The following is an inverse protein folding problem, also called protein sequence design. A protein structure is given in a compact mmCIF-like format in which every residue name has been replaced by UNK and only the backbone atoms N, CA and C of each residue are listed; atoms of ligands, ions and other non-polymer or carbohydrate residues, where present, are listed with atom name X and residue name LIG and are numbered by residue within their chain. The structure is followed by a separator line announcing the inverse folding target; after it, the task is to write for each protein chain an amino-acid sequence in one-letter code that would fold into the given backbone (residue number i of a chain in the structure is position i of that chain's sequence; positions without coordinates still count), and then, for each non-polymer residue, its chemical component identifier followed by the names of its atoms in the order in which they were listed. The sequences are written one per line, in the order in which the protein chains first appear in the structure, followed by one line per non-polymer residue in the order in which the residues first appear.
data_IF_180618651978
#
_entry.id   IF_180618651978
#
_cell.length_a   1.000
_cell.length_b   1.000
_cell.length_c   1.000
_cell.angle_alpha   90.00
_cell.angle_beta   90.00
_cell.angle_gamma   90.00
#
_symmetry.space_group_name_H-M   'P 1'
#
loop_
_entity.id
_entity.type
_entity.pdbx_description
1 polymer ?
#
# COMPACT_ATOMS: atom_id res chain seq x y z
N UNK A 1 -26.19 -11.97 6.13
CA UNK A 1 -25.23 -12.50 4.90
C UNK A 1 -24.95 -10.80 4.87
N UNK A 2 -23.09 -10.71 4.78
CA UNK A 2 -22.53 -9.25 4.74
C UNK A 2 -22.51 -9.29 3.01
N UNK A 3 -23.32 -8.01 2.67
CA UNK A 3 -22.89 -7.22 1.29
C UNK A 3 -21.25 -8.00 0.76
N UNK A 4 -20.75 -8.56 0.30
CA UNK A 4 -19.76 -9.12 -0.05
C UNK A 4 -19.87 -8.23 -1.66
N UNK A 5 -20.06 -7.58 -1.53
CA UNK A 5 -19.78 -6.72 -2.89
C UNK A 5 -18.27 -6.88 -3.36
N UNK A 6 -18.58 -7.61 -4.68
CA UNK A 6 -17.37 -8.34 -4.94
C UNK A 6 -16.08 -6.90 -5.22
N UNK A 7 -14.84 -7.06 -5.14
CA UNK A 7 -13.91 -6.61 -5.87
C UNK A 7 -14.24 -6.35 -7.51
N UNK A 8 -14.79 -7.40 -7.82
CA UNK A 8 -15.33 -6.86 -9.26
C UNK A 8 -15.94 -5.91 -9.51
N UNK A 9 -17.12 -4.93 -8.83
CA UNK A 9 -17.69 -3.90 -8.67
C UNK A 9 -16.84 -2.96 -8.60
N UNK A 10 -15.54 -2.83 -8.63
CA UNK A 10 -14.79 -1.47 -8.51
C UNK A 10 -14.93 -0.45 -9.21
N UNK A 11 -14.42 0.59 -8.82
CA UNK A 11 -15.08 1.98 -10.09
C UNK A 11 -13.71 1.80 -11.14
N UNK A 12 -13.06 1.12 -10.45
CA UNK A 12 -11.42 1.27 -11.37
C UNK A 12 -11.18 0.34 -12.11
N UNK A 13 -12.30 -0.64 -11.98
CA UNK A 13 -12.42 -1.72 -13.31
C UNK A 13 -13.08 -1.91 -13.84
N UNK A 14 -14.01 -0.54 -14.12
CA UNK A 14 -15.39 -0.72 -15.23
C UNK A 14 -14.48 -0.10 -16.62
N UNK A 15 -13.76 1.09 -16.18
CA UNK A 15 -12.46 1.79 -17.32
C UNK A 15 -11.17 1.73 -16.58
N UNK A 16 -10.09 0.91 -17.17
CA UNK A 16 -8.99 0.17 -16.32
C UNK A 16 -8.00 1.55 -17.24
N UNK A 17 -8.15 2.55 -17.25
CA UNK A 17 -7.29 3.46 -17.85
C UNK A 17 -5.98 3.47 -16.92
N UNK A 18 -4.64 3.46 -17.19
CA UNK A 18 -3.71 3.74 -16.32
C UNK A 18 -3.61 4.60 -15.00
N UNK A 19 -3.87 5.34 -15.40
CA UNK A 19 -4.18 6.75 -14.41
C UNK A 19 -5.52 6.36 -12.76
N UNK A 20 -6.52 5.80 -13.11
CA UNK A 20 -7.21 5.17 -12.31
C UNK A 20 -6.63 3.99 -11.94
N UNK A 21 -6.43 2.92 -12.65
CA UNK A 21 -5.41 1.79 -12.41
C UNK A 21 -4.56 2.93 -11.15
N UNK A 22 -3.36 3.17 -11.32
CA UNK A 22 -2.42 4.12 -10.53
C UNK A 22 -2.61 4.23 -9.45
N UNK A 23 -4.21 4.71 -9.13
CA UNK A 23 -4.38 5.72 -8.13
C UNK A 23 -5.11 4.20 -7.12
N UNK A 24 -5.88 3.90 -7.46
CA UNK A 24 -6.94 2.97 -6.88
C UNK A 24 -5.27 1.92 -6.42
N UNK A 25 -4.35 1.46 -7.10
CA UNK A 25 -3.63 0.60 -6.64
C UNK A 25 -2.94 1.23 -5.48
N UNK A 26 -2.54 2.63 -5.73
CA UNK A 26 -1.76 2.80 -4.25
C UNK A 26 -2.36 3.46 -3.06
N UNK A 27 -4.15 3.82 -3.03
CA UNK A 27 -4.78 3.59 -2.40
C UNK A 27 -5.18 2.64 -1.42
N UNK A 28 -5.45 1.62 -2.23
CA UNK A 28 -5.73 -0.08 -1.98
C UNK A 28 -4.35 -0.64 -0.77
N UNK A 29 -3.60 -0.31 -1.43
CA UNK A 29 -2.03 -0.31 -0.22
C UNK A 29 -2.42 -0.78 1.09
N UNK A 30 -2.37 -1.30 2.14
CA UNK A 30 -3.00 -1.38 3.39
C UNK A 30 -3.83 -1.17 3.92
N UNK A 31 -5.51 -0.65 2.92
CA UNK A 31 -6.43 -0.47 3.30
C UNK A 31 -7.51 -1.42 2.46
N UNK A 32 -8.64 -1.42 3.07
CA UNK A 32 -9.77 -1.87 2.61
C UNK A 32 -10.65 -1.73 1.59
N UNK A 33 -10.73 -2.52 -0.09
CA UNK A 33 -11.70 -1.89 -0.54
C UNK A 33 -12.59 -0.98 -0.40
N UNK A 34 -13.51 -1.66 0.29
CA UNK A 34 -14.83 -0.65 0.66
C UNK A 34 -14.34 0.75 1.28
N UNK A 35 -13.26 0.96 1.98
CA UNK A 35 -12.88 2.04 2.78
C UNK A 35 -12.43 3.04 1.57
N UNK A 36 -11.78 2.65 0.43
CA UNK A 36 -11.01 3.21 -0.91
C UNK A 36 -12.04 3.91 -1.56
N UNK A 37 -12.95 2.85 -1.50
CA UNK A 37 -14.48 3.59 -2.78
C UNK A 37 -14.51 5.33 -2.58
N UNK A 38 -14.74 6.05 -1.30
CA UNK A 38 -15.39 7.06 -1.37
C UNK A 38 -14.18 8.29 -1.57
N UNK A 39 -12.87 7.27 -1.03
CA UNK A 39 -11.75 8.08 -1.18
C UNK A 39 -11.28 8.54 -2.56
N UNK A 40 -11.49 7.27 -3.39
CA UNK A 40 -11.17 7.21 -4.68
C UNK A 40 -12.11 8.14 -6.05
N UNK A 41 -13.36 8.03 -5.80
CA UNK A 41 -14.28 8.88 -5.89
C UNK A 41 -14.18 10.46 -6.54
N UNK A 42 -13.52 10.97 -4.80
CA UNK A 42 -13.73 12.23 -4.67
C UNK A 42 -12.48 12.47 -5.41
N UNK A 43 -10.93 11.63 -5.08
CA UNK A 43 -10.27 11.79 -5.92
C UNK A 43 -9.67 12.22 -7.23
N UNK A 44 -10.82 11.27 -7.95
CA UNK A 44 -10.91 10.95 -8.87
C UNK A 44 -12.03 12.93 -9.87
N UNK A 45 -12.81 12.99 -9.15
CA UNK A 45 -13.33 14.51 -8.94
C UNK A 45 -12.49 15.65 -9.58
N UNK A 46 -11.91 15.52 -8.09
CA UNK A 46 -10.81 16.50 -8.37
C UNK A 46 -9.45 16.65 -8.67
N UNK A 47 -9.25 15.86 -9.28
CA UNK A 47 -8.18 15.35 -9.93
C UNK A 47 -7.90 13.89 -10.76
N UNK A 48 -8.30 14.37 -12.00
CA UNK A 48 -9.25 13.44 -13.04
C UNK A 48 -7.58 12.94 -13.64
N UNK A 49 -6.65 13.53 -13.61
CA UNK A 49 -6.05 13.28 -14.89
C UNK A 49 -4.53 13.62 -14.24
N UNK A 50 -3.32 12.90 -14.80
CA UNK A 50 -1.61 13.49 -14.12
C UNK A 50 -1.47 14.79 -14.33
N UNK A 51 -2.09 15.77 -15.20
CA UNK A 51 -1.85 16.80 -15.19
C UNK A 51 -2.41 17.49 -14.02
N UNK A 52 -3.21 17.56 -13.63
CA UNK A 52 -4.18 17.77 -12.53
C UNK A 52 -3.69 17.22 -11.16
N UNK A 53 -2.82 16.21 -10.87
CA UNK A 53 -2.66 15.87 -9.80
C UNK A 53 -0.85 16.48 -9.90
N UNK A 54 -0.24 16.55 -10.76
CA UNK A 54 1.08 17.43 -10.93
C UNK A 54 0.68 18.76 -10.60
N UNK A 55 -0.27 19.52 -10.72
CA UNK A 55 -0.52 20.96 -10.82
C UNK A 55 -0.81 21.42 -9.26
N UNK A 56 -1.32 20.62 -8.44
CA UNK A 56 -2.08 20.27 -7.09
C UNK A 56 -1.08 20.69 -6.29
N UNK A 57 -1.87 21.76 -5.39
CA UNK A 57 -0.64 22.37 -4.08
C UNK A 57 -1.09 20.91 -3.18
N UNK A 58 0.03 20.86 -1.93
CA UNK A 58 0.10 19.97 -1.12
C UNK A 58 -0.90 20.08 -0.42
N UNK A 59 -1.37 21.31 0.13
CA UNK A 59 -2.61 21.45 1.01
C UNK A 59 -3.32 20.66 0.50
N UNK A 60 -4.23 20.84 -1.01
CA UNK A 60 -5.42 20.04 -1.65
C UNK A 60 -5.36 18.64 -1.55
N UNK A 61 -3.71 18.15 -1.73
CA UNK A 61 -3.75 16.65 -2.28
C UNK A 61 -3.73 15.69 -0.91
N UNK A 62 -3.34 16.50 0.22
CA UNK A 62 -2.90 16.26 1.48
C UNK A 62 -4.41 16.03 2.03
N UNK A 63 -5.16 16.92 1.88
CA UNK A 63 -7.17 17.36 2.47
C UNK A 63 -7.80 16.36 1.57
N UNK A 64 -7.50 15.59 0.52
CA UNK A 64 -8.14 14.84 -0.09
C UNK A 64 -7.88 13.61 0.20
N UNK A 65 -6.70 13.01 0.82
CA UNK A 65 -6.03 11.97 1.27
C UNK A 65 -6.21 11.77 2.78
N UNK A 66 -6.94 12.30 3.27
CA UNK A 66 -7.35 12.81 4.95
C UNK A 66 -8.05 11.70 5.35
N UNK A 67 -7.48 10.77 6.32
CA UNK A 67 -8.22 9.72 6.82
C UNK A 67 -7.85 8.19 6.01
N UNK A 68 -7.28 8.07 5.04
CA UNK A 68 -6.37 7.31 4.38
C UNK A 68 -4.67 6.86 5.47
N UNK A 69 -4.36 7.67 5.50
CA UNK A 69 -2.92 7.64 6.73
C UNK A 69 -1.80 6.70 5.89
N UNK A 70 -0.50 7.11 6.06
CA UNK A 70 0.57 6.63 5.34
C UNK A 70 0.50 7.37 4.23
N UNK A 71 0.89 9.14 4.52
CA UNK A 71 0.70 10.46 3.80
C UNK A 71 1.49 10.62 2.46
N UNK A 72 2.64 9.92 2.92
CA UNK A 72 3.77 8.93 1.93
C UNK A 72 3.40 8.80 0.70
N UNK A 73 2.33 7.77 1.14
CA UNK A 73 1.49 7.34 -0.68
C UNK A 73 1.37 8.62 -1.51
N UNK A 74 0.60 9.74 -0.77
CA UNK A 74 0.27 10.57 -2.19
C UNK A 74 1.02 11.93 -2.18
N UNK A 75 2.45 11.60 -1.24
CA UNK A 75 2.91 12.54 -1.54
C UNK A 75 4.33 11.89 -3.16
N UNK A 76 4.43 10.72 -2.35
CA UNK A 76 4.92 9.74 -4.04
C UNK A 76 3.89 9.88 -5.28
N UNK A 77 2.65 10.17 -5.16
CA UNK A 77 1.54 10.25 -6.06
C UNK A 77 2.04 11.56 -7.02
N UNK A 78 1.82 12.35 -6.18
CA UNK A 78 2.42 14.04 -6.65
C UNK A 78 3.62 13.99 -7.44
N UNK A 79 4.93 13.47 -6.85
CA UNK A 79 6.33 13.84 -7.28
C UNK A 79 6.50 12.79 -8.42
N UNK A 80 5.23 11.68 -8.49
CA UNK A 80 6.06 10.53 -9.60
C UNK A 80 4.60 11.58 -11.16
N UNK A 81 3.87 12.20 -10.46
CA UNK A 81 2.79 12.95 -11.34
C UNK A 81 4.04 13.91 -12.15
N UNK A 82 4.81 14.76 -11.45
CA UNK A 82 5.47 15.57 -12.10
C UNK A 82 6.53 15.20 -12.71
N UNK A 83 7.22 14.21 -12.53
CA UNK A 83 8.09 12.80 -13.27
C UNK A 83 7.15 12.85 -14.26
N UNK A 84 6.04 12.28 -14.66
CA UNK A 84 5.29 11.79 -15.96
C UNK A 84 5.46 12.82 -16.47
N UNK A 85 4.87 14.20 -16.13
CA UNK A 85 4.56 15.60 -17.07
C UNK A 85 5.99 15.95 -17.59
N UNK A 86 7.06 15.74 -16.80
CA UNK A 86 8.34 16.22 -17.18
C UNK A 86 9.36 15.34 -18.59
N UNK A 87 9.29 13.96 -18.16
CA UNK A 87 9.55 13.08 -18.96
C UNK A 87 8.78 12.17 -19.90
N UNK A 88 7.55 11.97 -19.32
CA UNK A 88 6.82 11.48 -20.41
C UNK A 88 4.94 12.29 -21.28
N UNK A 89 5.41 13.82 -20.81
CA UNK A 89 4.44 14.23 -21.50
C UNK A 89 3.25 13.94 -20.96
N UNK A 90 3.24 13.63 -19.88
CA UNK A 90 1.91 13.36 -19.15
C UNK A 90 1.13 11.99 -19.61
N UNK A 91 1.85 11.15 -20.11
CA UNK A 91 1.31 9.68 -20.33
C UNK A 91 2.37 9.11 -19.15
N UNK A 92 1.32 8.02 -18.89
CA UNK A 92 2.21 6.95 -18.20
C UNK A 92 2.66 5.73 -18.62
N UNK A 93 4.12 5.64 -18.60
CA UNK A 93 4.71 4.42 -19.77
C UNK A 93 4.07 3.40 -19.20
N UNK A 94 3.98 2.35 -20.17
CA UNK A 94 3.44 0.83 -20.31
C UNK A 94 4.53 -0.09 -19.70
N UNK A 95 5.56 0.42 -19.81
CA UNK A 95 6.58 -0.67 -19.32
C UNK A 95 7.46 -0.75 -17.93
N UNK A 96 7.62 -2.16 -17.61
CA UNK A 96 8.03 -2.01 -16.22
C UNK A 96 9.32 -0.87 -15.99
N UNK A 97 9.93 -1.26 -16.66
CA UNK A 97 11.49 -0.83 -16.35
C UNK A 97 11.00 0.71 -16.35
N UNK A 98 10.23 1.56 -16.81
CA UNK A 98 10.15 2.79 -17.07
C UNK A 98 9.43 3.71 -15.68
N UNK A 99 7.90 2.24 -15.36
CA UNK A 99 7.96 2.52 -14.47
C UNK A 99 8.18 2.81 -13.16
N UNK A 100 9.11 1.72 -13.11
CA UNK A 100 9.99 1.25 -11.60
C UNK A 100 10.81 2.46 -11.59
N UNK A 101 10.86 3.75 -12.69
CA UNK A 101 11.67 4.62 -12.35
C UNK A 101 11.05 5.50 -11.64
N UNK A 102 9.70 5.88 -11.41
CA UNK A 102 8.65 6.68 -11.02
C UNK A 102 8.53 6.52 -9.38
N UNK A 103 8.53 7.98 -8.70
CA UNK A 103 8.74 7.58 -7.60
C UNK A 103 7.68 7.25 -6.73
N UNK A 104 7.71 5.81 -5.76
CA UNK A 104 6.91 5.25 -5.00
C UNK A 104 5.91 4.47 -5.79
N UNK A 105 6.45 3.70 -7.13
CA UNK A 105 6.28 2.68 -7.90
C UNK A 105 7.17 1.19 -7.64
N UNK A 106 6.65 0.49 -7.22
CA UNK A 106 7.83 -0.49 -6.60
C UNK A 106 6.66 -2.30 -7.76
N UNK A 107 7.70 -2.90 -7.53
CA UNK A 107 7.54 -4.04 -8.50
C UNK A 107 6.20 -4.45 -9.15
N UNK A 108 5.32 -4.48 -7.76
CA UNK A 108 3.86 -4.85 -8.04
C UNK A 108 3.07 -3.79 -8.49
N UNK A 109 3.34 -2.77 -8.13
CA UNK A 109 2.12 -1.22 -8.91
C UNK A 109 2.63 -0.79 -10.19
N UNK A 110 3.97 -1.56 -10.70
CA UNK A 110 4.55 -1.71 -12.03
C UNK A 110 3.86 -2.27 -12.90
N UNK A 111 3.73 -3.84 -12.19
CA UNK A 111 3.17 -4.91 -13.08
C UNK A 111 1.28 -4.91 -12.75
N UNK A 112 0.72 -4.34 -11.79
CA UNK A 112 -0.33 -3.88 -12.09
C UNK A 112 -0.36 -3.02 -12.79
N UNK A 113 -0.32 -2.15 -12.92
CA UNK A 113 0.14 -1.32 -13.96
C UNK A 113 0.01 -1.39 -15.47
N UNK A 114 1.18 -2.26 -15.75
CA UNK A 114 1.79 -2.52 -17.35
C UNK A 114 0.46 -3.87 -17.78
N UNK A 115 0.25 -4.34 -16.60
CA UNK A 115 -0.81 -5.72 -17.32
C UNK A 115 -2.43 -5.23 -16.98
N UNK A 116 -3.16 -4.66 -16.04
CA UNK A 116 -4.19 -4.10 -16.44
C UNK A 116 -4.84 -2.98 -17.04
N UNK A 117 -3.95 -2.04 -17.16
CA UNK A 117 -4.10 -0.99 -17.92
C UNK A 117 -3.93 -1.11 -19.63
N UNK A 118 -2.77 -1.64 -19.59
CA UNK A 118 -1.90 -1.53 -21.21
C UNK A 118 -2.19 -3.03 -21.14
N UNK A 119 -2.56 -4.36 -20.84
CA UNK A 119 -2.32 -6.05 -20.95
C UNK A 119 -1.38 -6.31 -21.56
N UNK A 120 -0.06 -5.97 -20.71
CA UNK A 120 0.89 -6.22 -21.01
C UNK A 120 1.47 -7.96 -20.79
N UNK A 121 2.06 -8.58 -20.89
CA UNK A 121 1.89 -9.92 -20.18
C UNK A 121 3.39 -9.94 -18.87
N UNK A 122 2.75 -9.35 -17.93
CA UNK A 122 3.96 -8.81 -17.35
C UNK A 122 2.69 -9.35 -15.18
N UNK A 123 2.99 -10.18 -14.77
CA UNK A 123 3.05 -10.26 -13.27
C UNK A 123 2.76 -9.57 -11.92
N UNK A 124 1.52 -9.17 -11.68
CA UNK A 124 1.14 -8.10 -10.13
C UNK A 124 1.35 -9.41 -9.01
N UNK A 125 2.62 -9.23 -8.91
CA UNK A 125 2.89 -10.21 -7.32
C UNK A 125 2.41 -9.62 -5.81
N UNK A 126 1.83 -10.00 -5.48
CA UNK A 126 1.66 -9.12 -4.22
C UNK A 126 1.40 -10.08 -3.10
N UNK A 127 1.10 -9.89 -1.88
CA UNK A 127 1.00 -11.00 -0.77
C UNK A 127 0.08 -12.02 -1.08
N UNK A 128 -1.27 -11.30 -1.68
CA UNK A 128 -2.53 -12.68 -2.39
C UNK A 128 -2.04 -13.72 -3.35
N UNK A 129 -1.02 -12.95 -4.29
CA UNK A 129 -0.68 -13.86 -5.62
C UNK A 129 0.22 -15.15 -4.86
N UNK A 130 1.29 -14.50 -3.75
CA UNK A 130 2.72 -15.26 -3.56
C UNK A 130 1.70 -16.39 -2.27
N UNK A 131 0.49 -16.33 -2.18
CA UNK A 131 0.13 -17.59 -0.98
C UNK A 131 -0.65 -18.43 -1.74
N UNK A 132 -1.70 -17.92 -2.74
CA UNK A 132 -2.15 -18.31 -3.60
C UNK A 132 -1.00 -19.50 -4.49
N UNK A 133 0.32 -18.71 -4.76
CA UNK A 133 0.99 -19.77 -6.24
C UNK A 133 1.68 -20.87 -5.12
N UNK A 134 2.51 -20.03 -3.94
CA UNK A 134 2.93 -21.23 -3.31
C UNK A 134 1.83 -22.60 -2.39
N UNK A 135 0.64 -22.39 -2.22
CA UNK A 135 -0.33 -23.47 -2.26
C UNK A 135 -0.49 -24.24 -3.47
N UNK A 136 -0.81 -23.59 -4.44
CA UNK A 136 -0.74 -24.25 -5.34
C UNK A 136 0.28 -24.92 -6.25
N UNK A 137 1.59 -24.70 -5.47
CA UNK A 137 2.82 -25.41 -5.90
C UNK A 137 3.33 -26.18 -4.92
N UNK A 138 3.15 -26.05 -3.59
CA UNK A 138 2.97 -26.84 -2.81
C UNK A 138 4.44 -25.98 -1.67
N UNK A 139 5.05 -25.06 -2.41
CA UNK A 139 6.04 -24.40 -1.88
C UNK A 139 6.28 -23.93 -0.82
N UNK A 140 7.30 -24.41 -0.08
CA UNK A 140 7.55 -24.18 1.46
C UNK A 140 8.53 -23.00 1.74
N UNK A 141 8.98 -22.13 0.60
CA UNK A 141 10.02 -20.98 0.93
C UNK A 141 9.31 -19.83 1.72
N UNK A 142 10.11 -19.65 2.13
CA UNK A 142 9.68 -18.19 3.03
C UNK A 142 9.90 -16.98 1.87
N UNK A 143 8.47 -17.20 2.39
CA UNK A 143 7.59 -15.95 0.93
C UNK A 143 8.27 -14.64 1.46
N UNK A 144 8.59 -14.40 2.84
CA UNK A 144 9.34 -13.28 2.93
C UNK A 144 10.30 -12.49 2.40
N UNK A 145 11.18 -13.66 2.19
CA UNK A 145 12.06 -13.61 1.27
C UNK A 145 12.29 -13.00 0.01
N UNK A 146 13.02 -12.02 -0.42
CA UNK A 146 13.13 -11.04 -1.73
C UNK A 146 13.32 -11.76 -2.87
N UNK A 147 14.46 -12.72 -2.26
CA UNK A 147 14.89 -13.97 -3.61
C UNK A 147 13.89 -14.81 -3.87
N UNK A 148 12.76 -15.38 -3.01
CA UNK A 148 11.66 -16.29 -3.49
C UNK A 148 10.29 -15.01 -4.14
N UNK A 149 10.03 -13.89 -4.39
CA UNK A 149 9.58 -13.14 -4.37
C UNK A 149 9.98 -12.96 -6.02
N UNK A 150 11.24 -12.59 -6.34
CA UNK A 150 11.87 -12.57 -7.89
C UNK A 150 11.56 -13.97 -8.25
N UNK A 151 12.26 -15.04 -7.74
CA UNK A 151 11.69 -15.94 -8.19
C UNK A 151 10.42 -16.50 -8.78
N UNK A 152 9.35 -16.20 -8.26
CA UNK A 152 8.06 -16.53 -8.16
C UNK A 152 7.63 -15.04 -9.34
N UNK A 153 8.09 -13.99 -9.68
CA UNK A 153 7.78 -12.75 -10.38
C UNK A 153 8.48 -12.87 -12.01
N UNK A 154 9.68 -14.21 -11.55
CA UNK A 154 10.09 -14.65 -13.13
C UNK A 154 9.36 -15.77 -13.53
N UNK A 155 9.33 -16.48 -12.63
CA UNK A 155 7.96 -17.62 -13.15
C UNK A 155 6.69 -17.32 -13.90
N UNK A 156 6.00 -16.37 -13.14
CA UNK A 156 5.06 -15.99 -13.63
C UNK A 156 5.18 -15.41 -14.75
N UNK A 157 6.27 -14.35 -15.09
CA UNK A 157 6.57 -13.36 -16.38
C UNK A 157 6.80 -14.77 -17.47
N UNK A 158 7.40 -15.41 -17.18
CA UNK A 158 7.91 -16.43 -18.51
C UNK A 158 6.48 -17.16 -18.48
N UNK A 159 5.75 -18.16 -17.99
CA UNK A 159 4.30 -18.58 -18.22
C UNK A 159 3.45 -17.48 -18.85
N UNK A 160 3.47 -16.28 -18.42
CA UNK A 160 2.12 -15.18 -18.72
C UNK A 160 2.62 -14.78 -20.04
N UNK A 161 4.06 -14.35 -20.72
CA UNK A 161 4.94 -14.88 -22.14
C UNK A 161 4.42 -15.81 -23.16
N UNK A 162 4.45 -16.94 -22.33
CA UNK A 162 3.85 -18.50 -23.25
C UNK A 162 2.65 -18.19 -23.46
N UNK A 163 1.80 -18.05 -22.63
CA UNK A 163 0.03 -18.74 -22.55
C UNK A 163 -0.38 -17.30 -23.00
N UNK A 164 0.11 -16.00 -23.22
CA UNK A 164 -0.35 -15.01 -23.87
C UNK A 164 -0.77 -15.79 -25.62
N UNK A 165 0.22 -15.74 -25.87
CA UNK A 165 -0.07 -16.79 -27.46
C UNK A 165 -1.20 -18.20 -27.52
N UNK A 166 -1.59 -18.43 -26.40
CA UNK A 166 -3.02 -19.65 -26.17
C UNK A 166 -3.91 -19.01 -25.57
N UNK A 167 -4.04 -17.48 -25.70
CA UNK A 167 -5.26 -16.97 -25.13
C UNK A 167 -5.37 -16.51 -23.81
N UNK A 168 -4.61 -16.08 -23.42
CA UNK A 168 -4.31 -15.46 -21.98
C UNK A 168 -3.96 -14.05 -22.06
N UNK A 169 -5.52 -13.38 -21.06
CA UNK A 169 -5.43 -11.92 -21.36
C UNK A 169 -4.87 -11.27 -19.60
N UNK A 170 -3.61 -10.97 -19.81
CA UNK A 170 -3.07 -10.86 -18.61
C UNK A 170 -3.84 -9.95 -17.33
N UNK A 171 -4.52 -8.72 -18.14
CA UNK A 171 -5.48 -8.10 -16.92
C UNK A 171 -6.63 -8.95 -16.56
N UNK A 172 -7.29 -9.84 -16.79
CA UNK A 172 -8.08 -11.00 -16.09
C UNK A 172 -7.61 -11.77 -15.60
N UNK A 173 -5.91 -12.07 -15.84
CA UNK A 173 -5.41 -13.07 -15.07
C UNK A 173 -5.18 -12.94 -14.05
N UNK A 174 -4.12 -11.64 -13.77
CA UNK A 174 -3.64 -11.16 -12.23
C UNK A 174 -4.96 -10.46 -11.10
N UNK A 175 -5.99 -10.06 -12.05
CA UNK A 175 -7.12 -9.62 -11.13
C UNK A 175 -7.84 -11.24 -10.83
N UNK A 176 -8.04 -12.11 -11.39
CA UNK A 176 -8.36 -13.38 -11.00
C UNK A 176 -7.54 -13.99 -9.89
N UNK A 177 -6.17 -13.80 -9.96
CA UNK A 177 -5.35 -14.32 -8.49
C UNK A 177 -5.84 -13.74 -7.67
N UNK A 178 -5.46 -12.08 -7.61
CA UNK A 178 -5.80 -11.24 -6.90
C UNK A 178 -7.15 -11.06 -5.63
N UNK A 179 -8.04 -11.99 -6.23
CA UNK A 179 -10.13 -12.28 -6.30
C UNK A 179 -9.47 -13.71 -5.65
N UNK A 180 -8.92 -14.48 -6.22
CA UNK A 180 -8.79 -15.98 -5.56
C UNK A 180 -8.27 -15.59 -4.38
N UNK A 181 -7.12 -15.01 -4.24
CA UNK A 181 -6.33 -14.74 -2.77
C UNK A 181 -7.11 -13.60 -1.98
N UNK A 182 -8.29 -13.00 -1.95
CA UNK A 182 -8.81 -11.72 -1.12
C UNK A 182 -10.25 -12.77 -0.62
N UNK A 183 -10.83 -13.67 -1.97
CA UNK A 183 -11.93 -14.42 -1.47
C UNK A 183 -12.20 -15.71 -1.34
N UNK A 184 -11.04 -16.41 -1.52
CA UNK A 184 -11.34 -17.95 -1.20
C UNK A 184 -10.28 -18.65 -0.94
N UNK A 185 -8.68 -18.14 -1.19
CA UNK A 185 -7.17 -18.61 -0.73
C UNK A 185 -7.42 -17.50 0.42
N UNK A 186 -8.29 -17.29 1.40
CA UNK A 186 -8.05 -16.22 2.23
C UNK A 186 -6.76 -16.83 3.40
N UNK A 187 -6.07 -15.19 3.91
CA UNK A 187 -4.80 -15.50 4.96
C UNK A 187 -5.14 -16.09 5.62
N UNK A 188 -6.49 -15.84 6.38
CA UNK A 188 -7.04 -15.82 7.81
C UNK A 188 -7.90 -16.66 7.85
N UNK A 189 -8.21 -17.87 8.77
CA UNK A 189 -9.30 -18.75 8.91
C UNK A 189 -8.61 -20.41 7.93
N UNK A 190 -9.61 -20.75 7.65
CA UNK A 190 -9.75 -21.85 6.71
C UNK A 190 -9.90 -21.59 5.18
N UNK A 191 -9.26 -21.81 4.50
CA UNK A 191 -9.45 -21.20 2.93
C UNK A 191 -10.69 -21.77 2.67
N UNK A 192 -11.64 -21.09 1.68
CA UNK A 192 -12.73 -21.96 0.93
C UNK A 192 -12.27 -22.72 -0.26
N UNK A 193 -11.76 -24.00 0.21
CA UNK A 193 -11.15 -24.69 -0.76
C UNK A 193 -11.98 -25.35 -1.28
N UNK A 194 -13.38 -25.80 -0.91
CA UNK A 194 -14.13 -26.57 -2.03
C UNK A 194 -14.95 -25.45 -3.09
N UNK A 195 -14.43 -24.49 -3.03
CA UNK A 195 -15.20 -23.46 -3.89
C UNK A 195 -14.23 -22.80 -5.09
N UNK A 196 -12.95 -23.72 -4.53
CA UNK A 196 -11.68 -22.97 -5.28
C UNK A 196 -11.79 -23.47 -6.70
N UNK A 197 -11.90 -22.59 -7.74
CA UNK A 197 -11.38 -23.51 -9.43
C UNK A 197 -10.22 -24.51 -9.75
N UNK A 198 -9.16 -24.39 -8.25
CA UNK A 198 -8.04 -24.76 -8.66
C UNK A 198 -7.92 -26.52 -7.69
N UNK A 199 -9.11 -26.49 -6.96
CA UNK A 199 -9.18 -27.65 -5.86
C UNK A 199 -8.31 -28.72 -6.35
N UNK A 200 -8.86 -29.20 -8.02
CA UNK A 200 -8.56 -30.55 -8.52
C UNK A 200 -7.11 -30.50 -8.41
N UNK A 201 -6.38 -29.95 -8.56
CA UNK A 201 -5.04 -29.67 -9.15
C UNK A 201 -3.89 -28.77 -7.65
N UNK A 202 -4.65 -28.52 -6.72
CA UNK A 202 -3.82 -27.80 -5.59
C UNK A 202 -2.81 -28.23 -4.63
N UNK A 203 -1.76 -28.86 -5.19
CA UNK A 203 -0.70 -29.32 -4.52
C UNK A 203 -0.42 -29.68 -2.83
N UNK A 204 -0.19 -28.29 -2.24
CA UNK A 204 -0.53 -27.86 -0.69
C UNK A 204 -2.01 -28.93 -0.67
N UNK A 205 -3.00 -28.62 -1.05
CA UNK A 205 -4.35 -29.64 -0.46
C UNK A 205 -4.04 -30.98 -0.71
N UNK A 206 -3.74 -31.64 -1.96
CA UNK A 206 -3.25 -32.92 -1.86
C UNK A 206 -2.67 -33.20 -1.00
N UNK A 207 -1.46 -32.64 -0.79
CA UNK A 207 -0.30 -32.94 0.22
C UNK A 207 -0.75 -32.84 1.39
N UNK A 208 -2.15 -31.94 2.12
CA UNK A 208 -2.73 -32.02 3.75
C UNK A 208 -1.53 -30.41 4.38
N UNK A 209 -1.13 -29.87 3.66
CA UNK A 209 -0.36 -28.16 3.62
C UNK A 209 -1.03 -27.02 4.14
N UNK A 210 -2.47 -27.19 3.56
CA UNK A 210 -2.89 -25.79 3.64
C UNK A 210 -2.66 -24.87 4.82
N UNK A 211 -2.25 -25.75 5.85
CA UNK A 211 -2.20 -24.52 7.14
C UNK A 211 -1.18 -24.25 7.33
N UNK A 212 -0.08 -24.70 6.51
CA UNK A 212 1.55 -24.57 7.15
C UNK A 212 2.29 -23.65 5.58
N UNK A 213 1.72 -23.71 4.31
CA UNK A 213 2.29 -23.31 3.85
C UNK A 213 0.97 -21.43 3.32
N UNK A 214 1.64 -20.27 3.33
CA UNK A 214 2.52 -20.19 2.97
C UNK A 214 3.42 -19.74 3.83
N UNK A 215 4.99 -20.53 3.93
CA UNK A 215 5.85 -20.48 4.97
C UNK A 215 6.14 -18.53 5.24
N UNK A 216 6.19 -17.89 6.19
CA UNK A 216 6.80 -16.28 6.72
C UNK A 216 7.54 -16.09 7.75
N UNK A 217 8.72 -16.19 7.76
CA UNK A 217 9.27 -15.76 9.26
C UNK A 217 8.66 -14.51 9.50
N UNK A 218 8.56 -14.52 10.72
CA UNK A 218 7.83 -14.13 11.95
C UNK A 218 8.64 -12.52 11.87
N UNK A 219 7.85 -11.21 11.43
CA UNK A 219 8.82 -9.77 11.26
C UNK A 219 9.06 -9.55 13.26
N UNK A 220 10.78 -9.16 13.11
CA UNK A 220 11.07 -8.52 14.30
C UNK A 220 9.76 -8.05 15.39
N UNK A 221 9.69 -8.30 16.55
CA UNK A 221 9.05 -7.62 17.67
C UNK A 221 9.40 -6.22 17.44
N UNK A 222 8.17 -5.67 17.28
CA UNK A 222 8.02 -3.87 17.51
C UNK A 222 8.67 -3.18 18.40
N UNK A 223 9.40 -2.37 18.28
CA UNK A 223 10.04 -1.00 19.05
C UNK A 223 9.01 -0.84 19.89
N UNK A 224 8.94 -0.98 21.41
CA UNK A 224 7.73 -0.24 22.00
C UNK A 224 8.82 0.78 22.70
N UNK A 225 8.32 2.08 22.61
CA UNK A 225 8.52 3.42 22.75
C UNK A 225 7.78 3.76 24.20
N UNK A 226 8.44 4.57 25.31
CA UNK A 226 7.83 5.36 26.48
C UNK A 226 7.67 6.16 26.04
N UNK A 227 6.84 7.13 26.22
CA UNK A 227 6.96 8.82 26.34
C UNK A 227 5.61 9.55 27.17
N UNK A 228 6.12 10.42 27.68
CA UNK A 228 5.03 11.32 28.71
C UNK A 228 5.06 12.53 27.54
N UNK A 229 3.57 12.75 27.40
CA UNK A 229 3.16 13.37 26.15
C UNK A 229 2.08 14.71 28.02
N UNK A 230 2.72 16.02 26.86
CA UNK A 230 2.27 17.03 27.49
C UNK A 230 1.18 17.56 26.80
N UNK A 231 -0.28 17.65 27.72
CA UNK A 231 -1.31 18.54 26.55
C UNK A 231 -1.56 19.54 27.52
N UNK A 232 -0.65 20.74 26.89
CA UNK A 232 -0.75 22.02 27.23
C UNK A 232 -1.60 23.19 26.42
N UNK A 233 -2.85 23.36 27.16
CA UNK A 233 -4.03 24.35 26.53
C UNK A 233 -3.65 25.96 27.24
N UNK A 234 -4.43 26.82 27.04
CA UNK A 234 -4.90 27.94 27.12
C UNK A 234 -6.33 28.25 26.57
N UNK A 235 -7.26 28.21 27.06
CA UNK A 235 -8.46 28.51 26.09
C UNK A 235 -8.51 27.42 25.95
N UNK A 236 -9.40 27.24 24.57
CA UNK A 236 -9.98 26.36 23.47
C UNK A 236 -8.24 26.21 23.07
N UNK A 237 -7.47 26.94 23.10
CA UNK A 237 -6.04 26.45 22.20
C UNK A 237 -5.28 25.25 22.73
N UNK A 238 -4.60 24.44 21.91
CA UNK A 238 -3.58 23.44 22.42
C UNK A 238 -2.55 23.39 22.01
N UNK A 239 -0.97 23.64 22.75
CA UNK A 239 0.19 24.03 21.85
C UNK A 239 0.53 22.70 21.09
N UNK A 240 0.91 22.92 20.14
CA UNK A 240 1.51 21.71 18.77
C UNK A 240 3.00 21.82 18.38
N UNK A 241 3.59 20.56 18.63
CA UNK A 241 4.69 20.82 17.51
C UNK A 241 4.59 20.27 16.61
N UNK A 242 5.52 20.64 15.12
CA UNK A 242 5.44 19.83 13.59
C UNK A 242 6.69 19.43 13.97
N UNK A 243 6.44 18.11 13.63
CA UNK A 243 7.36 17.37 13.57
C UNK A 243 8.32 17.58 12.24
N UNK A 244 10.07 16.68 12.56
CA UNK A 244 10.79 17.38 11.65
C UNK A 244 10.24 16.45 10.14
N UNK A 245 10.87 16.94 8.76
CA UNK A 245 10.97 16.85 7.91
C UNK A 245 10.90 15.29 7.47
N UNK A 246 11.71 14.41 8.34
CA UNK A 246 12.09 13.28 8.07
C UNK A 246 12.15 12.17 9.69
N UNK A 247 11.86 11.16 8.86
CA UNK A 247 11.36 9.69 10.09
C UNK A 247 9.93 9.68 10.18
N UNK A 248 9.25 9.03 11.25
CA UNK A 248 7.92 8.53 12.04
C UNK A 248 6.91 10.06 11.46
N UNK A 249 6.04 9.97 10.66
CA UNK A 249 5.00 10.72 10.74
C UNK A 249 5.90 12.24 10.81
N UNK A 250 6.58 12.05 9.64
CA UNK A 250 7.42 14.05 8.85
C UNK A 250 6.00 14.83 8.34
N UNK A 251 6.58 15.79 9.19
CA UNK A 251 5.98 16.92 8.92
C UNK A 251 4.51 17.13 9.32
N UNK A 252 3.70 16.10 10.05
CA UNK A 252 2.67 16.15 10.76
C UNK A 252 2.87 17.04 12.20
N UNK A 253 1.68 17.27 12.67
CA UNK A 253 1.93 18.58 14.15
C UNK A 253 1.84 16.74 15.41
N UNK A 254 2.28 17.15 16.45
CA UNK A 254 2.39 16.20 17.61
C UNK A 254 2.10 16.94 18.92
N UNK A 255 1.65 17.06 19.97
CA UNK A 255 1.54 17.51 21.17
C UNK A 255 3.43 16.97 21.70
N UNK A 256 3.53 18.15 22.65
CA UNK A 256 5.07 18.22 23.41
C UNK A 256 4.83 17.15 23.96
N UNK A 257 6.44 16.23 23.89
CA UNK A 257 6.44 15.18 24.37
C UNK A 257 7.93 14.90 24.76
N UNK A 258 8.42 14.33 25.77
CA UNK A 258 9.54 13.58 25.96
C UNK A 258 9.86 12.30 26.24
N UNK A 259 11.07 11.56 26.43
CA UNK A 259 10.89 10.24 25.95
C UNK A 259 10.99 10.16 27.76
N UNK A 260 10.50 8.75 27.51
CA UNK A 260 10.17 7.96 28.91
C UNK A 260 9.02 8.54 29.45
N UNK A 261 8.87 7.51 31.04
CA UNK A 261 7.64 7.66 32.03
C UNK A 261 7.97 8.88 32.99
N UNK A 262 7.75 9.98 33.04
CA UNK A 262 7.77 10.67 33.56
C UNK A 262 6.69 10.49 35.08
N UNK A 263 6.65 10.95 36.21
CA UNK A 263 6.05 11.08 37.30
C UNK A 263 5.64 12.34 37.41
N UNK A 264 4.54 12.61 37.74
CA UNK A 264 3.53 14.42 38.11
C UNK A 264 4.68 15.26 38.69
N UNK A 265 5.34 14.94 39.36
CA UNK A 265 5.96 15.54 39.78
C UNK A 265 7.15 16.01 38.84
N UNK A 266 8.19 15.18 38.10
CA UNK A 266 9.10 15.27 37.79
C UNK A 266 8.45 15.84 36.18
N UNK A 267 7.20 15.78 35.63
CA UNK A 267 6.75 16.21 34.62
C UNK A 267 6.49 18.02 35.05
N UNK A 268 6.04 18.37 36.33
CA UNK A 268 5.89 19.68 36.20
C UNK A 268 7.24 20.39 36.72
N UNK A 269 8.28 20.14 36.84
CA UNK A 269 9.45 20.62 37.29
C UNK A 269 10.16 21.22 35.63
N UNK A 270 9.66 20.36 34.57
CA UNK A 270 9.87 20.56 33.19
C UNK A 270 9.09 21.86 33.01
N UNK A 271 7.80 22.31 33.43
CA UNK A 271 7.32 23.54 33.34
C UNK A 271 7.73 24.69 34.37
N UNK A 272 8.40 24.50 35.38
CA UNK A 272 8.68 25.26 36.61
C UNK A 272 10.26 25.54 36.38
N UNK A 273 11.05 25.00 35.43
CA UNK A 273 12.31 24.99 35.34
C UNK A 273 12.33 26.54 35.08
N UNK A 274 13.62 27.46 35.17
CA UNK A 274 13.53 28.83 34.74
C UNK A 274 14.32 28.55 33.25
N UNK A 275 13.94 28.93 32.06
CA UNK A 275 14.63 29.08 30.68
C UNK A 275 15.85 29.10 30.78
N UNK A 276 17.19 28.73 30.35
CA UNK A 276 18.58 29.40 30.07
C UNK A 276 18.48 30.55 29.94
N UNK A 277 17.32 31.28 29.13
CA UNK A 277 17.47 32.59 28.93
C UNK A 277 17.32 33.54 29.68
N UNK A 278 16.59 33.15 30.93
CA UNK A 278 15.96 33.85 31.84
C UNK A 278 17.05 33.79 32.93
N UNK A 279 18.05 33.80 33.12
CA UNK A 279 19.67 33.94 33.10
C UNK A 279 20.63 34.94 32.96
N UNK A 280 20.07 35.44 31.13
CA UNK A 280 20.67 36.28 30.94
C UNK A 280 19.99 37.94 31.25
N UNK A 281 19.38 38.13 31.93
CA UNK A 281 18.70 39.41 32.12
C UNK A 281 19.09 39.73 33.72
N UNK A 282 19.82 39.66 34.25
CA UNK A 282 20.33 40.14 35.68
C UNK A 282 21.96 40.49 35.13
#
# INVERSE_FOLDING_TARGET
MGSEMCIRDSPWRDDPKAYKVWISEIMLQQTRVEAVKPYFARFMEALPDVEALAACPEDRYLKLWEGLGYYNRVRNLHAAAEQIMEQYGGTIPDTVEELLRLKGIGSYTAGAIASIAYNRPVPAVDGNVLRVISRVCADDSDIMKQSVRSAMERSLQAMMETEVTNGLIPRKFNQALMELGAMVCVPNGAPHCLECPWYGFCEARLQDKIDTIPVKTRAKARRIEERTVFVIRDGEHVALRKRPAKGLLAGLYELLNVSGILEQQEACLLYTSPSPRDGLLS
#
